data_IF_306063790427
#
_entry.id   IF_306063790427
#
_cell.length_a   1.000
_cell.length_b   1.000
_cell.length_c   1.000
_cell.angle_alpha   90.00
_cell.angle_beta   90.00
_cell.angle_gamma   90.00
#
_symmetry.space_group_name_H-M   'P 1'
#
loop_
_entity.id
_entity.type
_entity.pdbx_description
1 polymer ?
#
# COMPACT_ATOMS: atom_id res chain seq x y z
N UNK A 1 -15.64 -59.21 -4.27
CA UNK A 1 -15.13 -60.53 -3.41
C UNK A 1 -14.34 -59.97 -2.05
N UNK A 2 -14.82 -60.06 -1.16
CA UNK A 2 -14.19 -60.56 0.38
C UNK A 2 -13.17 -59.86 0.86
N UNK A 3 -13.06 -58.94 1.83
CA UNK A 3 -13.20 -59.75 3.19
C UNK A 3 -13.22 -58.91 4.28
N UNK A 4 -13.83 -58.61 5.21
CA UNK A 4 -14.19 -57.99 6.48
C UNK A 4 -13.06 -58.00 7.61
N UNK A 5 -13.14 -57.43 8.40
CA UNK A 5 -12.88 -57.28 10.03
C UNK A 5 -12.14 -56.06 10.22
N UNK A 6 -12.14 -55.24 11.25
CA UNK A 6 -13.04 -55.26 12.59
C UNK A 6 -11.58 -54.90 13.59
N UNK A 7 -12.06 -53.74 14.35
CA UNK A 7 -10.64 -53.73 15.30
C UNK A 7 -11.24 -52.17 15.75
N UNK A 8 -12.05 -51.40 16.58
CA UNK A 8 -12.46 -51.77 17.70
C UNK A 8 -12.21 -50.77 18.86
N UNK A 9 -13.58 -49.81 19.36
CA UNK A 9 -14.17 -48.87 20.15
C UNK A 9 -13.10 -48.78 21.40
N UNK A 10 -11.89 -47.92 21.78
CA UNK A 10 -11.97 -47.49 22.93
C UNK A 10 -12.34 -46.20 23.75
N UNK A 11 -13.65 -46.22 24.20
CA UNK A 11 -14.20 -45.52 24.91
C UNK A 11 -13.71 -45.15 26.39
N UNK A 12 -12.66 -44.15 26.75
CA UNK A 12 -12.29 -43.29 27.80
C UNK A 12 -13.36 -43.12 28.57
N UNK A 13 -13.37 -43.41 29.93
CA UNK A 13 -14.41 -43.07 31.27
C UNK A 13 -13.99 -41.71 31.35
N UNK A 14 -15.25 -40.62 31.80
CA UNK A 14 -14.75 -39.87 32.44
C UNK A 14 -14.55 -39.97 34.57
N UNK A 15 -14.05 -39.97 34.93
CA UNK A 15 -14.02 -39.91 36.48
C UNK A 15 -15.10 -39.11 36.98
N UNK A 16 -16.07 -39.51 38.01
CA UNK A 16 -17.01 -38.98 39.02
C UNK A 16 -16.04 -38.30 40.08
N UNK A 17 -17.45 -37.02 40.01
CA UNK A 17 -17.40 -36.69 41.82
C UNK A 17 -17.32 -37.36 42.46
N UNK A 18 -16.83 -36.69 44.00
CA UNK A 18 -17.35 -37.40 44.94
C UNK A 18 -18.53 -36.62 45.67
N UNK A 19 -19.45 -37.31 46.07
CA UNK A 19 -20.57 -36.87 47.13
C UNK A 19 -20.28 -36.41 48.67
N UNK A 20 -20.42 -35.68 49.41
CA UNK A 20 -21.55 -35.62 50.49
C UNK A 20 -20.88 -36.24 51.54
N UNK A 21 -20.27 -35.61 52.52
CA UNK A 21 -20.34 -35.90 53.71
C UNK A 21 -19.98 -34.86 55.01
N UNK A 22 -21.24 -34.48 55.88
CA UNK A 22 -21.68 -34.16 57.48
C UNK A 22 -21.32 -33.23 57.94
N UNK A 23 -22.14 -32.44 58.69
CA UNK A 23 -21.94 -31.86 59.51
C UNK A 23 -20.85 -32.10 60.80
N UNK A 24 -20.39 -31.15 61.63
CA UNK A 24 -20.16 -30.99 63.13
C UNK A 24 -19.70 -29.46 63.14
N UNK A 25 -20.42 -28.66 63.99
CA UNK A 25 -20.13 -27.67 64.51
C UNK A 25 -19.27 -27.61 65.78
N UNK A 26 -18.24 -26.38 65.59
CA UNK A 26 -17.49 -25.51 66.65
C UNK A 26 -17.77 -24.36 66.53
N UNK A 27 -18.31 -23.62 67.04
CA UNK A 27 -18.19 -22.35 68.18
C UNK A 27 -16.35 -21.17 68.32
N UNK A 28 -16.27 -20.98 67.74
CA UNK A 28 -15.26 -20.11 68.54
C UNK A 28 -15.08 -18.56 67.73
N UNK A 29 -15.23 -17.71 68.61
CA UNK A 29 -14.72 -16.26 68.60
C UNK A 29 -14.42 -15.18 67.45
N UNK A 30 -15.11 -14.14 67.17
CA UNK A 30 -14.56 -13.01 66.83
C UNK A 30 -13.58 -12.79 66.66
N UNK A 31 -12.31 -11.64 66.03
CA UNK A 31 -12.14 -10.48 66.48
C UNK A 31 -12.38 -9.31 65.12
N UNK A 32 -12.57 -8.59 65.24
CA UNK A 32 -12.25 -7.15 64.94
C UNK A 32 -12.40 -6.34 63.86
N UNK A 33 -13.70 -6.11 63.59
CA UNK A 33 -13.31 -4.86 62.22
C UNK A 33 -12.18 -4.36 61.88
N UNK A 34 -11.11 -3.93 60.80
CA UNK A 34 -10.89 -3.34 60.43
C UNK A 34 -11.41 -3.24 58.91
N UNK A 35 -11.02 -1.83 58.59
CA UNK A 35 -12.06 -1.13 57.41
C UNK A 35 -11.48 -1.27 56.24
N UNK A 36 -12.48 -2.22 55.72
CA UNK A 36 -12.17 -2.30 53.98
C UNK A 36 -12.03 -0.90 53.27
N UNK A 37 -10.77 -0.85 52.96
CA UNK A 37 -10.46 0.03 51.57
C UNK A 37 -11.11 0.32 50.50
N UNK A 38 -12.15 0.71 50.00
CA UNK A 38 -12.66 0.50 48.79
C UNK A 38 -11.86 0.29 47.78
N UNK A 39 -12.15 -1.14 47.47
CA UNK A 39 -11.49 -1.79 46.13
C UNK A 39 -11.24 -0.26 45.23
N UNK A 40 -10.20 0.41 44.20
CA UNK A 40 -10.03 0.80 43.60
C UNK A 40 -10.70 0.74 42.15
N UNK A 41 -11.55 0.29 41.75
CA UNK A 41 -12.34 0.19 40.17
C UNK A 41 -10.95 0.36 39.62
N UNK A 42 -10.30 -0.06 38.95
CA UNK A 42 -9.14 0.63 37.62
C UNK A 42 -10.22 1.92 37.09
N UNK A 43 -9.97 3.18 36.73
CA UNK A 43 -10.25 3.92 36.07
C UNK A 43 -10.21 3.56 34.76
N UNK A 44 -10.99 3.16 34.46
CA UNK A 44 -11.19 3.30 32.16
C UNK A 44 -10.52 4.48 32.18
N UNK A 45 -9.62 4.16 31.87
CA UNK A 45 -8.95 5.80 31.18
C UNK A 45 -9.91 6.15 29.73
N UNK A 46 -10.75 6.28 29.70
CA UNK A 46 -11.43 6.45 28.52
C UNK A 46 -10.67 7.04 26.81
N UNK A 47 -10.18 5.84 26.60
CA UNK A 47 -9.87 6.10 25.14
C UNK A 47 -10.51 7.01 24.85
N UNK A 48 -10.11 8.07 24.15
CA UNK A 48 -11.31 9.04 22.82
C UNK A 48 -11.64 7.92 21.89
N UNK A 49 -12.86 8.03 21.87
CA UNK A 49 -13.80 7.26 20.58
C UNK A 49 -13.31 7.24 19.49
N UNK A 50 -12.66 6.59 18.73
CA UNK A 50 -12.79 7.29 16.93
C UNK A 50 -13.94 8.04 16.60
N UNK A 51 -14.44 9.41 16.29
CA UNK A 51 -15.53 9.69 15.79
C UNK A 51 -15.67 9.41 13.91
N UNK A 52 -17.26 9.26 13.77
CA UNK A 52 -17.47 9.31 12.05
C UNK A 52 -16.42 10.56 11.60
N UNK A 53 -16.15 11.48 12.00
CA UNK A 53 -15.94 12.81 11.09
C UNK A 53 -14.05 12.53 11.50
N UNK A 54 -13.69 12.37 11.90
CA UNK A 54 -11.91 11.63 12.36
C UNK A 54 -11.66 10.80 11.40
N UNK A 55 -12.58 9.49 11.30
CA UNK A 55 -12.36 8.60 10.14
C UNK A 55 -12.37 9.20 9.06
N UNK A 56 -13.03 9.91 8.43
CA UNK A 56 -13.54 10.35 7.14
C UNK A 56 -12.27 11.79 6.94
N UNK A 57 -12.02 12.11 7.80
CA UNK A 57 -10.63 13.07 7.82
C UNK A 57 -9.46 12.32 7.82
N UNK A 58 -9.41 10.75 8.48
CA UNK A 58 -8.29 10.36 7.88
C UNK A 58 -7.82 9.37 6.67
N UNK A 59 -9.01 9.16 6.38
CA UNK A 59 -9.28 8.48 5.13
C UNK A 59 -9.19 9.61 3.86
N UNK A 60 -9.55 10.77 4.48
CA UNK A 60 -9.50 11.57 3.11
C UNK A 60 -8.05 12.27 3.31
N UNK A 61 -7.09 12.25 4.27
CA UNK A 61 -5.89 12.96 4.37
C UNK A 61 -5.18 11.38 3.64
N UNK A 62 -5.41 10.43 4.03
CA UNK A 62 -4.47 9.40 3.40
C UNK A 62 -4.46 8.93 1.85
N UNK A 63 -5.97 9.35 1.03
CA UNK A 63 -6.32 9.48 -0.03
C UNK A 63 -5.20 10.88 -1.03
N UNK A 64 -5.69 11.91 -0.19
CA UNK A 64 -4.65 13.15 -0.75
C UNK A 64 -3.29 12.80 -0.66
N UNK A 65 -2.77 12.60 0.23
CA UNK A 65 -1.25 12.31 0.53
C UNK A 65 -0.92 11.29 -0.32
N UNK A 66 -1.36 10.18 -0.48
CA UNK A 66 -1.19 9.18 -1.49
C UNK A 66 -1.09 9.42 -2.86
N UNK A 67 -2.22 10.34 -3.39
CA UNK A 67 -2.07 10.96 -4.62
C UNK A 67 -1.11 11.39 -5.24
N UNK A 68 -0.13 12.39 -4.30
CA UNK A 68 1.04 13.36 -4.30
C UNK A 68 1.80 11.73 -5.76
N UNK A 69 2.04 10.63 -5.11
CA UNK A 69 2.77 9.89 -6.05
C UNK A 69 2.49 9.65 -7.14
N UNK A 70 1.34 9.56 -7.45
CA UNK A 70 0.87 9.40 -9.01
C UNK A 70 0.63 10.57 -9.70
N UNK A 71 0.43 11.72 -9.64
CA UNK A 71 0.06 13.02 -10.15
C UNK A 71 1.10 13.33 -11.27
N UNK A 72 2.71 13.20 -10.99
CA UNK A 72 3.86 13.22 -12.20
C UNK A 72 3.63 12.17 -13.27
N UNK A 73 2.88 11.03 -12.90
CA UNK A 73 2.99 9.66 -14.09
C UNK A 73 2.16 9.70 -14.91
N UNK A 74 1.10 10.29 -15.21
CA UNK A 74 0.44 10.56 -16.24
C UNK A 74 1.18 11.79 -17.28
N UNK A 75 1.30 12.89 -16.36
CA UNK A 75 2.32 13.96 -16.79
C UNK A 75 3.69 13.91 -16.79
N UNK A 76 4.36 12.83 -17.03
CA UNK A 76 6.04 12.68 -17.43
C UNK A 76 6.06 13.25 -18.59
N UNK A 77 5.37 12.90 -19.61
CA UNK A 77 6.19 13.47 -21.35
C UNK A 77 5.90 14.98 -21.24
N UNK A 78 4.84 15.90 -20.67
CA UNK A 78 4.65 16.98 -20.36
C UNK A 78 5.65 17.56 -19.82
N UNK A 79 6.08 17.17 -18.41
CA UNK A 79 6.93 17.11 -17.45
C UNK A 79 8.74 17.08 -18.45
N UNK A 80 8.74 16.35 -18.81
CA UNK A 80 9.93 16.22 -19.26
C UNK A 80 10.30 17.15 -20.61
N UNK A 81 8.88 17.32 -21.48
CA UNK A 81 9.11 18.23 -22.71
C UNK A 81 9.83 19.52 -22.04
N UNK A 82 8.68 19.96 -21.08
CA UNK A 82 8.89 21.29 -20.27
C UNK A 82 10.39 21.91 -19.98
N UNK A 83 11.13 20.51 -18.75
CA UNK A 83 12.41 20.67 -18.48
C UNK A 83 13.55 20.09 -19.51
N UNK A 84 13.21 20.04 -20.71
CA UNK A 84 14.17 20.04 -21.91
C UNK A 84 15.22 18.23 -20.85
N UNK A 85 14.49 17.54 -21.03
CA UNK A 85 15.18 16.04 -20.02
C UNK A 85 15.66 15.35 -21.76
N UNK A 86 16.66 14.21 -21.35
CA UNK A 86 16.51 13.82 -22.73
C UNK A 86 15.95 12.78 -22.80
N UNK A 87 15.91 12.58 -24.07
CA UNK A 87 14.88 11.50 -24.49
C UNK A 87 14.96 9.85 -23.46
N UNK A 88 13.89 9.01 -23.03
CA UNK A 88 14.06 8.53 -22.29
C UNK A 88 14.00 8.67 -20.80
N UNK A 89 14.66 9.69 -20.35
CA UNK A 89 14.46 10.09 -18.67
C UNK A 89 12.98 10.41 -17.93
N UNK A 90 12.44 10.69 -19.52
CA UNK A 90 10.74 10.76 -18.32
C UNK A 90 10.41 9.67 -17.48
N UNK A 91 10.33 8.52 -17.58
CA UNK A 91 10.48 7.40 -16.68
C UNK A 91 11.32 7.74 -15.25
N UNK A 92 12.33 8.40 -14.84
CA UNK A 92 12.69 8.95 -14.00
C UNK A 92 12.11 9.77 -13.24
N UNK A 93 11.31 10.40 -13.42
CA UNK A 93 10.28 11.18 -12.59
C UNK A 93 9.35 10.68 -11.47
N UNK A 94 8.73 9.37 -11.99
CA UNK A 94 8.22 8.51 -11.42
C UNK A 94 9.41 7.16 -10.66
N UNK A 95 10.49 7.10 -11.02
CA UNK A 95 11.38 6.08 -10.33
C UNK A 95 11.83 6.41 -9.10
N UNK A 96 12.70 8.10 -9.42
CA UNK A 96 12.85 9.00 -8.12
C UNK A 96 11.88 8.88 -6.69
N UNK A 97 10.87 9.20 -7.87
CA UNK A 97 9.29 9.62 -6.57
C UNK A 97 9.33 8.58 -5.61
N UNK A 98 9.33 7.02 -6.26
CA UNK A 98 9.42 5.74 -5.68
C UNK A 98 10.48 5.54 -5.10
N UNK A 99 11.78 5.76 -5.14
CA UNK A 99 12.71 5.49 -4.09
C UNK A 99 12.68 6.48 -3.22
N UNK A 100 12.24 7.63 -3.13
CA UNK A 100 12.36 8.58 -2.15
C UNK A 100 11.00 7.98 -1.03
N UNK A 101 9.91 7.31 -1.95
CA UNK A 101 8.79 7.07 -0.53
C UNK A 101 9.45 5.40 -0.12
N UNK A 102 10.40 4.68 -0.60
CA UNK A 102 11.01 3.37 -0.54
C UNK A 102 12.07 3.95 0.53
N UNK A 103 12.53 4.85 0.89
CA UNK A 103 13.87 5.62 1.51
C UNK A 103 12.68 5.99 2.90
N UNK A 104 11.93 6.66 2.68
CA UNK A 104 10.91 7.48 3.60
C UNK A 104 10.11 6.18 4.40
N UNK A 105 9.59 5.11 3.65
CA UNK A 105 9.21 3.89 4.78
C UNK A 105 10.34 3.31 5.45
N UNK A 106 11.52 3.26 5.12
CA UNK A 106 12.41 2.85 5.91
C UNK A 106 12.86 3.28 7.18
N UNK A 107 13.01 4.72 6.60
CA UNK A 107 13.49 5.73 7.42
C UNK A 107 12.67 6.49 8.41
N UNK A 108 11.74 7.19 8.35
CA UNK A 108 10.55 7.96 7.94
C UNK A 108 9.25 7.01 9.09
N UNK A 109 9.20 5.94 8.42
CA UNK A 109 7.98 4.95 9.83
C UNK A 109 8.59 4.85 10.62
N UNK A 110 9.48 4.27 11.14
CA UNK A 110 9.92 3.67 12.01
C UNK A 110 9.54 4.36 13.34
N UNK A 111 10.20 6.22 12.93
CA UNK A 111 9.52 7.09 13.70
C UNK A 111 8.74 7.70 14.43
N UNK A 112 7.36 6.59 13.67
CA UNK A 112 6.17 7.20 14.62
C UNK A 112 6.18 5.95 16.27
N UNK A 113 7.38 5.16 15.58
CA UNK A 113 7.31 4.34 16.95
C UNK A 113 8.05 4.64 18.27
N UNK A 114 8.67 6.04 18.31
CA UNK A 114 9.88 7.12 18.78
C UNK A 114 8.75 8.41 19.15
N UNK A 115 8.20 8.55 18.33
CA UNK A 115 8.06 10.36 18.16
C UNK A 115 6.30 10.25 18.32
N UNK A 116 6.00 11.54 18.98
CA UNK A 116 4.53 11.90 18.83
C UNK A 116 4.09 11.79 17.65
N UNK A 117 3.00 10.90 17.67
CA UNK A 117 2.42 10.83 15.88
C UNK A 117 2.13 11.71 15.59
N UNK A 118 0.75 12.42 16.17
CA UNK A 118 0.14 14.01 15.36
C UNK A 118 0.95 14.98 15.24
N UNK A 119 2.38 14.92 15.76
CA UNK A 119 3.66 16.12 15.46
C UNK A 119 4.08 15.50 14.07
N UNK A 120 4.34 14.14 14.16
CA UNK A 120 5.31 13.45 12.61
C UNK A 120 4.50 13.95 11.77
N UNK A 121 2.98 13.41 11.80
CA UNK A 121 2.56 13.05 10.67
C UNK A 121 1.86 15.18 10.30
N UNK A 122 2.01 15.62 10.92
CA UNK A 122 1.51 17.26 10.58
C UNK A 122 3.08 17.86 9.97
N UNK A 123 3.98 17.87 10.99
CA UNK A 123 5.37 18.14 10.49
C UNK A 123 5.60 17.96 8.69
N UNK A 124 5.27 16.73 8.36
CA UNK A 124 5.86 15.67 7.53
C UNK A 124 4.81 16.09 6.26
N UNK A 125 3.59 16.22 6.46
CA UNK A 125 2.46 16.69 5.58
C UNK A 125 2.88 18.42 5.44
N UNK A 126 3.09 19.03 6.02
CA UNK A 126 3.95 20.45 6.14
C UNK A 126 5.39 20.61 4.89
N UNK A 127 6.07 19.71 5.39
CA UNK A 127 7.22 19.46 4.47
C UNK A 127 7.22 18.76 2.72
N UNK A 128 5.54 17.94 2.96
CA UNK A 128 5.64 17.50 1.80
C UNK A 128 5.08 18.82 0.88
N UNK A 129 4.01 19.47 1.27
CA UNK A 129 3.49 20.59 0.83
C UNK A 129 4.95 21.54 0.05
N UNK A 130 5.65 22.09 1.10
CA UNK A 130 6.70 22.80 0.67
C UNK A 130 7.22 22.11 -0.71
N UNK A 131 7.93 21.10 -0.63
CA UNK A 131 8.52 20.26 -1.52
C UNK A 131 7.30 20.23 -2.97
N UNK A 132 5.90 20.10 -2.59
CA UNK A 132 5.10 19.63 -3.88
C UNK A 132 4.89 21.85 -4.29
N UNK A 133 5.03 22.54 -3.62
CA UNK A 133 5.03 23.96 -3.79
C UNK A 133 6.50 24.29 -4.72
N UNK A 134 7.35 23.75 -4.69
CA UNK A 134 8.63 23.96 -4.90
C UNK A 134 8.86 23.53 -6.85
N UNK A 135 7.78 22.25 -6.97
CA UNK A 135 7.91 21.60 -8.09
C UNK A 135 7.84 22.56 -9.48
N UNK A 136 6.59 23.39 -9.11
CA UNK A 136 6.21 24.21 -10.98
C UNK A 136 7.44 25.56 -11.41
N UNK A 137 8.36 25.44 -9.83
CA UNK A 137 9.70 26.04 -9.94
C UNK A 137 10.60 26.00 -10.78
N UNK A 138 10.42 24.21 -10.42
CA UNK A 138 12.41 23.80 -10.98
C UNK A 138 12.43 24.66 -12.42
N UNK A 139 13.69 24.82 -12.15
CA UNK A 139 14.05 25.52 -13.61
C UNK A 139 15.03 24.60 -13.75
N UNK A 140 15.65 23.45 -13.54
CA UNK A 140 16.33 22.51 -14.32
C UNK A 140 15.94 21.04 -13.95
N UNK A 141 16.08 20.07 -14.52
CA UNK A 141 15.74 18.52 -14.43
C UNK A 141 16.12 18.19 -13.13
N UNK A 142 17.97 18.47 -12.24
CA UNK A 142 17.50 17.88 -11.67
C UNK A 142 17.26 18.43 -10.38
N UNK A 143 16.61 19.64 -9.99
CA UNK A 143 15.93 20.53 -9.24
C UNK A 143 14.87 19.75 -9.18
N UNK A 144 13.86 19.51 -10.20
CA UNK A 144 12.81 19.35 -10.59
C UNK A 144 12.64 17.34 -9.45
N UNK A 145 13.79 17.03 -9.94
CA UNK A 145 13.67 15.05 -9.62
C UNK A 145 14.35 15.15 -8.22
N UNK A 146 15.44 16.49 -7.17
CA UNK A 146 14.79 16.42 -5.82
C UNK A 146 14.25 16.66 -5.38
N UNK A 147 13.23 17.65 -6.08
CA UNK A 147 12.04 18.44 -5.18
C UNK A 147 11.39 16.60 -5.03
N UNK A 148 10.45 16.10 -6.65
CA UNK A 148 9.72 15.32 -6.65
C UNK A 148 10.36 13.98 -5.45
N UNK A 149 11.89 13.75 -5.54
CA UNK A 149 11.86 12.46 -4.48
C UNK A 149 11.89 12.99 -3.15
N UNK A 150 11.76 14.19 -2.64
CA UNK A 150 11.35 14.78 -1.18
C UNK A 150 9.86 14.55 -1.20
N UNK A 151 9.26 14.93 -2.15
CA UNK A 151 7.79 14.89 -1.96
C UNK A 151 7.18 13.31 -2.10
N UNK A 152 8.20 12.44 -2.33
CA UNK A 152 8.18 10.91 -2.11
C UNK A 152 8.16 10.66 -0.57
N UNK A 153 9.67 10.67 -0.63
CA UNK A 153 10.25 10.74 1.37
C UNK A 153 9.06 11.59 2.46
N UNK A 154 8.78 12.16 1.95
CA UNK A 154 7.75 12.59 2.81
C UNK A 154 6.11 12.13 3.04
N UNK A 155 5.56 11.95 1.50
CA UNK A 155 4.75 11.39 1.60
C UNK A 155 4.34 10.12 2.05
N UNK A 156 4.90 9.26 2.81
CA UNK A 156 4.85 8.23 3.79
C UNK A 156 4.06 8.27 5.30
N UNK A 157 3.87 9.59 5.19
CA UNK A 157 2.65 9.64 6.29
C UNK A 157 1.51 9.13 6.34
N UNK A 158 1.15 8.59 5.43
CA UNK A 158 -0.41 7.86 4.72
C UNK A 158 0.11 6.47 5.62
N UNK A 159 1.29 5.84 5.90
CA UNK A 159 1.54 4.79 6.19
C UNK A 159 1.26 4.40 7.99
N UNK A 160 1.65 6.07 8.38
CA UNK A 160 1.54 5.99 10.16
C UNK A 160 0.10 6.56 10.61
N UNK A 161 -1.08 6.63 9.12
CA UNK A 161 -2.34 7.36 9.24
C UNK A 161 -3.10 5.68 9.78
N UNK A 162 -2.62 5.16 8.63
CA UNK A 162 -3.56 3.60 8.53
C UNK A 162 -3.39 3.06 10.19
N UNK A 163 -2.14 2.85 10.86
CA UNK A 163 -1.97 2.27 12.18
C UNK A 163 -2.56 2.81 12.86
N UNK A 164 -2.38 4.40 13.38
CA UNK A 164 -2.97 5.47 14.20
C UNK A 164 -4.80 5.11 13.67
N UNK A 165 -5.27 5.61 13.10
CA UNK A 165 -6.77 5.10 13.19
C UNK A 165 -6.95 3.84 13.51
N UNK A 166 -6.13 2.59 13.81
CA UNK A 166 -6.74 1.38 13.94
C UNK A 166 -6.53 1.28 15.47
N UNK A 167 -5.55 1.69 16.05
CA UNK A 167 -5.53 1.91 17.42
C UNK A 167 -6.70 2.98 18.26
N UNK A 168 -6.96 4.08 17.54
CA UNK A 168 -7.99 4.65 18.23
C UNK A 168 -8.95 3.83 18.02
N UNK A 169 -9.36 2.83 17.42
CA UNK A 169 -10.97 2.21 17.13
C UNK A 169 -10.65 0.98 18.21
N UNK A 170 -11.87 0.82 18.99
CA UNK A 170 -11.86 -0.32 19.46
C UNK A 170 -12.46 -1.15 18.53
N UNK A 171 -11.66 -2.86 19.21
CA UNK A 171 -11.36 -4.41 18.66
C UNK A 171 -12.60 -4.16 18.33
N UNK A 172 -13.86 -3.96 18.20
CA UNK A 172 -15.05 -4.83 17.65
C UNK A 172 -15.32 -4.19 16.17
N UNK A 173 -14.53 -3.07 16.18
CA UNK A 173 -15.18 -2.15 15.27
C UNK A 173 -13.81 -1.93 14.14
N UNK A 174 -12.76 -2.38 14.97
CA UNK A 174 -11.30 -1.74 14.47
C UNK A 174 -11.39 -2.34 12.65
N UNK A 175 -11.22 -3.89 12.16
CA UNK A 175 -11.62 -3.60 10.70
C UNK A 175 -12.33 -2.77 10.31
N UNK A 176 -13.76 -2.46 10.45
CA UNK A 176 -14.44 -1.34 9.72
C UNK A 176 -13.31 -0.32 9.71
N UNK A 177 -13.20 0.47 10.69
CA UNK A 177 -12.68 1.73 10.74
C UNK A 177 -11.15 1.79 9.48
N UNK A 178 -10.46 0.35 9.63
CA UNK A 178 -9.28 0.50 8.82
C UNK A 178 -9.65 0.08 7.35
N UNK A 179 -10.98 -0.55 7.30
CA UNK A 179 -11.16 -0.67 5.66
C UNK A 179 -11.69 0.85 5.10
N UNK A 180 -12.77 1.64 6.18
CA UNK A 180 -12.79 3.20 5.54
C UNK A 180 -11.55 3.91 5.21
N UNK A 181 -10.46 3.56 5.88
CA UNK A 181 -9.49 4.10 6.16
C UNK A 181 -8.75 3.77 4.78
N UNK A 182 -8.84 2.68 4.10
CA UNK A 182 -8.07 2.33 3.36
C UNK A 182 -9.02 2.53 1.93
N UNK A 183 -10.17 2.73 2.03
CA UNK A 183 -11.01 3.21 0.78
C UNK A 183 -10.72 4.28 0.74
N UNK A 184 -10.68 5.03 1.43
CA UNK A 184 -10.04 6.28 1.10
C UNK A 184 -8.71 6.70 0.30
N UNK A 185 -7.57 5.60 0.63
CA UNK A 185 -6.45 5.96 0.31
C UNK A 185 -6.50 4.92 -1.36
N UNK A 186 -7.34 4.05 -1.31
CA UNK A 186 -7.24 3.30 -2.59
C UNK A 186 -8.14 4.74 -3.51
N UNK A 187 -9.24 5.19 -3.03
CA UNK A 187 -9.99 5.95 -3.85
C UNK A 187 -8.74 7.40 -4.69
N UNK A 188 -7.83 7.99 -3.41
CA UNK A 188 -7.03 8.37 -3.84
C UNK A 188 -5.99 8.11 -5.48
N UNK A 189 -5.48 7.06 -4.55
CA UNK A 189 -4.25 6.18 -5.76
C UNK A 189 -4.87 6.91 -7.46
N UNK A 190 -6.24 6.26 -7.43
CA UNK A 190 -7.34 5.96 -8.51
C UNK A 190 -7.45 6.95 -8.89
N UNK A 191 -7.92 7.74 -8.71
CA UNK A 191 -8.36 9.29 -8.42
C UNK A 191 -7.12 10.53 -9.04
N UNK A 192 -6.00 10.05 -8.59
CA UNK A 192 -4.91 10.97 -8.98
C UNK A 192 -4.51 11.32 -10.35
N UNK A 193 -4.30 9.83 -10.99
CA UNK A 193 -4.09 10.07 -12.44
C UNK A 193 -4.87 10.71 -13.39
N UNK A 194 -6.55 10.45 -13.40
CA UNK A 194 -7.39 11.44 -14.07
C UNK A 194 -7.19 12.66 -13.51
N UNK A 195 -7.50 12.95 -12.58
CA UNK A 195 -7.29 14.60 -11.53
C UNK A 195 -6.08 15.26 -12.23
N UNK A 196 -4.93 14.39 -12.37
CA UNK A 196 -3.93 15.51 -12.95
C UNK A 196 -3.66 15.52 -14.48
N UNK A 197 -4.17 14.51 -15.33
CA UNK A 197 -4.50 15.04 -16.64
C UNK A 197 -5.46 16.22 -17.06
N UNK A 198 -6.84 15.64 -16.48
CA UNK A 198 -7.82 16.68 -16.40
C UNK A 198 -7.06 17.96 -16.14
N UNK A 199 -6.53 18.46 -15.03
CA UNK A 199 -6.12 19.76 -15.05
C UNK A 199 -4.70 20.20 -15.95
N UNK A 200 -4.24 19.43 -16.12
CA UNK A 200 -3.28 19.44 -17.32
C UNK A 200 -3.81 19.79 -18.46
N UNK A 201 -5.04 19.16 -19.08
CA UNK A 201 -6.03 20.03 -20.22
C UNK A 201 -6.58 21.25 -20.23
N UNK A 202 -7.33 21.72 -19.05
CA UNK A 202 -8.00 22.79 -18.86
C UNK A 202 -6.88 24.16 -18.28
N UNK A 203 -5.46 23.92 -18.28
CA UNK A 203 -4.46 24.36 -17.45
C UNK A 203 -3.19 24.08 -17.91
N UNK A 204 -2.42 23.74 -16.85
CA UNK A 204 -0.61 23.23 -17.01
C UNK A 204 -0.84 22.09 -16.52
N UNK A 205 0.24 21.36 -16.53
CA UNK A 205 0.67 20.34 -15.43
C UNK A 205 1.48 21.05 -14.18
N UNK A 206 1.78 22.28 -14.14
CA UNK A 206 2.08 23.21 -13.15
C UNK A 206 0.65 23.21 -12.28
N UNK A 207 -0.05 23.58 -12.35
CA UNK A 207 -1.31 23.79 -11.68
C UNK A 207 -2.00 22.65 -10.62
N UNK A 208 -1.52 21.19 -10.87
CA UNK A 208 -2.00 20.48 -10.16
C UNK A 208 -1.39 20.17 -9.05
N UNK A 209 0.59 20.50 -9.23
CA UNK A 209 1.14 20.25 -7.92
C UNK A 209 0.47 21.79 -6.79
N UNK A 210 0.41 23.08 -7.48
CA UNK A 210 -0.17 24.11 -6.77
C UNK A 210 -1.45 24.01 -5.93
N UNK A 211 -2.12 22.85 -6.58
CA UNK A 211 -3.52 22.79 -6.00
C UNK A 211 -2.88 21.83 -4.80
N UNK A 212 -2.08 21.02 -5.24
CA UNK A 212 -2.08 19.95 -4.32
C UNK A 212 -1.10 20.20 -3.18
N UNK A 213 -0.14 21.34 -3.34
CA UNK A 213 0.27 22.15 -2.15
C UNK A 213 -0.62 22.90 -0.82
N UNK A 214 -1.32 23.75 -1.71
CA UNK A 214 -2.40 24.54 -1.03
C UNK A 214 -3.07 23.50 -0.11
N UNK A 215 -3.76 22.03 -1.16
CA UNK A 215 -4.73 21.18 -0.01
C UNK A 215 -3.88 20.28 0.92
N UNK A 216 -2.67 20.46 0.50
CA UNK A 216 -1.33 19.65 1.72
C UNK A 216 -1.48 20.93 3.11
N UNK A 217 -1.14 21.85 2.79
CA UNK A 217 -1.19 23.16 3.48
C UNK A 217 -2.54 22.43 4.66
N UNK A 218 -3.61 23.29 4.08
CA UNK A 218 -4.90 23.31 4.52
C UNK A 218 -4.89 21.59 5.14
N UNK A 219 -4.40 20.18 5.11
CA UNK A 219 -4.80 19.45 5.49
C UNK A 219 -4.11 19.21 6.52
N UNK A 220 -2.96 19.82 6.82
CA UNK A 220 -1.84 20.00 7.71
C UNK A 220 -2.56 20.54 8.99
N UNK A 221 -2.87 21.91 8.43
CA UNK A 221 -3.66 22.79 9.77
C UNK A 221 -4.96 22.09 10.54
N UNK A 222 -5.91 21.47 9.74
CA UNK A 222 -6.79 20.32 9.91
C UNK A 222 -6.43 19.34 11.32
N UNK A 223 -5.44 18.70 10.17
CA UNK A 223 -4.61 17.62 10.92
C UNK A 223 -4.56 17.83 12.28
N UNK A 224 -3.52 19.20 12.17
CA UNK A 224 -3.20 19.62 13.69
C UNK A 224 -4.10 19.58 14.88
N UNK A 225 -5.11 20.09 14.39
CA UNK A 225 -6.69 20.47 15.48
C UNK A 225 -7.34 19.32 15.53
N UNK A 226 -7.27 18.07 14.59
CA UNK A 226 -8.68 17.06 15.01
C UNK A 226 -7.52 15.96 15.58
N UNK A 227 -6.48 15.75 15.26
CA UNK A 227 -5.78 14.59 15.30
C UNK A 227 -5.47 14.38 16.99
N UNK A 228 -5.79 13.43 18.06
CA UNK A 228 -5.30 13.14 19.27
C UNK A 228 -4.13 13.20 19.00
N UNK A 229 -3.36 13.48 20.47
CA UNK A 229 -2.29 13.57 20.76
C UNK A 229 -1.52 11.90 20.65
N UNK A 230 -0.93 11.46 20.38
CA UNK A 230 -0.26 10.22 20.60
C UNK A 230 1.20 9.37 20.94
N UNK A 231 1.72 9.32 22.27
CA UNK A 231 2.96 9.22 22.56
C UNK A 231 2.57 7.57 22.53
N UNK A 232 4.17 7.31 21.71
CA UNK A 232 4.35 6.08 21.66
C UNK A 232 4.91 5.04 23.00
N UNK A 233 4.84 3.92 23.58
CA UNK A 233 5.13 3.95 24.98
C UNK A 233 7.10 2.12 24.50
N UNK A 234 6.90 2.94 23.07
CA UNK A 234 8.33 2.06 22.96
C UNK A 234 9.34 2.57 23.46
N UNK A 235 10.75 1.87 24.30
CA UNK A 235 11.51 2.12 24.78
C UNK A 235 12.44 2.05 23.79
N UNK A 236 12.58 1.73 22.86
CA UNK A 236 13.97 1.06 21.64
C UNK A 236 14.60 2.13 21.10
N UNK A 237 15.30 2.06 20.76
CA UNK A 237 16.30 3.27 20.54
C UNK A 237 16.45 3.40 18.84
N UNK A 238 16.45 4.06 17.57
CA UNK A 238 16.13 4.46 16.57
C UNK A 238 17.16 3.09 15.82
N UNK A 239 18.29 2.97 16.11
CA UNK A 239 19.35 1.80 15.58
C UNK A 239 18.49 0.83 15.90
N UNK A 240 18.24 0.30 17.17
CA UNK A 240 17.56 -0.63 17.10
C UNK A 240 16.41 -1.03 16.63
N UNK A 241 15.72 -0.18 16.40
CA UNK A 241 14.54 -0.19 15.49
C UNK A 241 14.30 -0.97 13.70
N UNK A 242 16.03 0.04 13.30
CA UNK A 242 16.11 -0.26 11.86
C UNK A 242 16.98 -1.55 11.94
N UNK A 243 17.75 -1.85 12.82
CA UNK A 243 18.24 -3.37 13.10
C UNK A 243 17.28 -4.52 12.89
N UNK A 244 16.33 -4.43 13.47
CA UNK A 244 15.38 -4.98 13.97
C UNK A 244 14.40 -5.54 12.76
N UNK A 245 14.10 -4.09 11.11
CA UNK A 245 13.78 -4.66 10.14
C UNK A 245 14.76 -5.38 9.48
N UNK A 246 16.10 -5.19 9.54
CA UNK A 246 17.42 -5.54 8.66
C UNK A 246 17.18 -7.30 9.08
N UNK A 247 17.28 -7.72 10.44
CA UNK A 247 17.15 -9.11 11.05
C UNK A 247 15.69 -9.47 10.25
N UNK A 248 14.51 -8.83 10.62
CA UNK A 248 13.11 -9.73 9.86
C UNK A 248 13.44 -9.88 8.68
N UNK A 249 13.91 -8.89 7.53
CA UNK A 249 14.01 -9.16 5.79
C UNK A 249 15.10 -10.50 6.06
N UNK A 250 16.18 -10.50 6.85
CA UNK A 250 17.05 -11.46 6.50
C UNK A 250 16.46 -13.08 7.31
N UNK A 251 16.25 -13.04 8.06
CA UNK A 251 15.59 -14.68 8.64
C UNK A 251 13.96 -15.03 8.43
N UNK A 252 13.43 -14.21 7.73
CA UNK A 252 11.92 -14.44 7.48
C UNK A 252 12.11 -14.74 5.84
N UNK A 253 12.47 -15.70 5.44
CA UNK A 253 11.60 -16.91 3.44
C UNK A 253 10.61 -15.62 3.13
N UNK A 254 9.39 -16.42 3.84
CA UNK A 254 8.12 -15.60 3.45
C UNK A 254 7.97 -14.58 3.25
N UNK A 255 8.48 -13.65 4.03
CA UNK A 255 8.50 -11.92 3.49
C UNK A 255 9.29 -11.87 2.47
N UNK A 256 10.48 -12.22 2.13
CA UNK A 256 11.60 -12.12 0.84
C UNK A 256 10.80 -12.65 -0.09
N UNK A 257 10.20 -13.76 -0.16
CA UNK A 257 9.51 -14.17 -1.81
C UNK A 257 8.24 -13.31 -1.53
N UNK A 258 7.55 -13.14 -1.04
CA UNK A 258 6.25 -12.51 -1.18
C UNK A 258 6.36 -10.81 -1.53
N UNK A 259 7.38 -10.31 -0.96
CA UNK A 259 8.04 -9.58 -1.23
C UNK A 259 8.64 -9.08 -2.33
N UNK A 260 9.22 -10.30 -3.24
CA UNK A 260 9.60 -10.10 -4.36
C UNK A 260 8.83 -10.55 -5.36
N UNK A 261 7.71 -11.19 -5.33
CA UNK A 261 6.58 -11.43 -5.81
C UNK A 261 5.81 -9.90 -5.89
N UNK A 262 5.61 -9.18 -5.08
CA UNK A 262 5.22 -7.93 -5.12
C UNK A 262 5.96 -6.84 -6.00
N UNK A 263 7.32 -6.91 -6.01
CA UNK A 263 7.75 -6.31 -6.44
C UNK A 263 8.11 -6.58 -7.74
N UNK A 264 7.65 -7.11 -8.25
CA UNK A 264 7.69 -7.90 -9.99
C UNK A 264 6.13 -7.41 -10.41
N UNK A 265 5.14 -7.59 -9.72
CA UNK A 265 3.80 -7.41 -9.92
C UNK A 265 3.77 -5.60 -9.82
N UNK A 266 4.00 -5.13 -9.13
CA UNK A 266 3.83 -3.85 -9.32
C UNK A 266 5.05 -3.09 -9.83
N UNK A 267 6.20 -3.73 -10.51
CA UNK A 267 6.90 -2.91 -11.23
C UNK A 267 6.49 -2.64 -12.56
N UNK A 268 5.81 -3.96 -13.25
CA UNK A 268 4.84 -4.46 -14.37
C UNK A 268 4.19 -3.41 -14.28
N UNK A 269 3.05 -2.93 -13.34
CA UNK A 269 2.23 -2.13 -13.54
C UNK A 269 2.99 -0.53 -13.10
N UNK A 270 3.80 -0.42 -12.57
CA UNK A 270 4.53 0.87 -12.70
C UNK A 270 4.87 1.63 -14.02
N UNK A 271 5.84 0.35 -14.64
CA UNK A 271 5.99 0.08 -16.12
C UNK A 271 4.36 0.49 -16.91
N UNK A 272 3.66 -0.14 -17.39
CA UNK A 272 2.40 0.11 -18.10
C UNK A 272 2.03 1.60 -17.87
N UNK A 273 1.34 2.19 -16.35
CA UNK A 273 1.30 3.15 -16.10
C UNK A 273 2.38 4.46 -16.32
N UNK A 274 3.46 3.96 -16.69
CA UNK A 274 4.65 5.51 -17.27
C UNK A 274 4.62 5.38 -18.35
N UNK A 275 4.60 4.26 -19.34
CA UNK A 275 5.04 4.37 -20.40
C UNK A 275 3.35 4.33 -21.37
N UNK A 276 2.48 4.04 -21.20
CA UNK A 276 1.33 4.26 -21.62
C UNK A 276 0.74 5.55 -22.14
N UNK A 277 0.69 6.45 -20.74
CA UNK A 277 0.57 7.91 -21.55
C UNK A 277 1.26 8.21 -22.12
N UNK A 278 2.34 8.17 -22.35
CA UNK A 278 3.91 8.54 -23.28
C UNK A 278 3.41 8.03 -24.55
N UNK A 279 2.89 6.89 -25.15
CA UNK A 279 2.61 5.57 -26.21
C UNK A 279 1.20 6.71 -26.87
N UNK A 280 0.05 7.09 -25.78
CA UNK A 280 -1.06 7.35 -26.05
C UNK A 280 -0.71 8.98 -26.89
N UNK A 281 -0.17 9.79 -26.05
CA UNK A 281 0.57 11.00 -26.96
C UNK A 281 0.90 11.24 -28.01
N UNK A 282 1.55 10.22 -28.60
CA UNK A 282 2.35 10.28 -29.77
C UNK A 282 1.62 9.44 -30.98
N UNK A 283 1.81 9.70 -32.19
CA UNK A 283 1.26 9.24 -33.36
C UNK A 283 1.32 7.90 -33.44
N UNK A 284 0.60 7.02 -33.85
CA UNK A 284 -0.80 7.13 -34.26
C UNK A 284 -1.92 7.51 -33.44
N UNK A 285 -1.47 7.41 -32.15
CA UNK A 285 -2.63 7.95 -31.57
C UNK A 285 -3.35 9.04 -31.05
N UNK A 286 -1.82 9.98 -30.76
CA UNK A 286 -2.03 11.07 -30.46
C UNK A 286 -3.42 12.17 -29.55
N UNK A 287 -3.62 11.05 -28.36
CA UNK A 287 -4.61 11.46 -27.72
C UNK A 287 -4.40 13.04 -27.02
N UNK A 288 -5.13 13.88 -26.58
CA UNK A 288 -5.34 14.45 -25.48
C UNK A 288 -4.97 14.32 -24.23
N UNK A 289 -4.70 15.33 -23.34
CA UNK A 289 -4.91 14.95 -21.50
C UNK A 289 -6.13 14.83 -21.16
N UNK A 290 -7.19 15.20 -21.75
CA UNK A 290 -8.15 14.78 -21.65
C UNK A 290 -8.75 12.97 -21.75
N UNK A 291 -8.56 12.35 -22.89
CA UNK A 291 -8.60 11.57 -23.44
C UNK A 291 -7.79 10.16 -22.60
N UNK A 292 -6.73 10.84 -22.16
CA UNK A 292 -5.76 10.11 -21.29
C UNK A 292 -6.23 10.22 -19.61
N UNK A 293 -6.78 11.09 -19.49
CA UNK A 293 -7.69 11.24 -17.72
C UNK A 293 -8.88 10.18 -18.23
N UNK A 294 -10.05 10.14 -19.25
CA UNK A 294 -10.74 8.92 -19.54
C UNK A 294 -10.00 7.78 -19.62
N UNK A 295 -8.81 7.09 -20.41
CA UNK A 295 -8.08 6.15 -20.04
C UNK A 295 -7.61 5.79 -19.21
N UNK A 296 -7.34 6.73 -17.96
CA UNK A 296 -6.77 6.52 -16.75
C UNK A 296 -7.83 6.06 -15.72
N UNK A 297 -9.18 6.45 -15.98
CA UNK A 297 -9.87 5.91 -15.10
C UNK A 297 -10.49 4.08 -15.66
N UNK A 298 -9.89 3.40 -16.34
CA UNK A 298 -9.30 1.75 -16.84
C UNK A 298 -9.06 1.37 -14.71
N UNK A 299 -8.23 2.09 -14.41
CA UNK A 299 -7.40 1.36 -13.12
C UNK A 299 -8.10 1.79 -11.64
N UNK A 300 -9.68 2.60 -11.88
CA UNK A 300 -10.48 2.27 -11.26
C UNK A 300 -11.03 1.23 -10.85
N UNK A 301 -11.06 0.27 -11.82
CA UNK A 301 -11.62 -1.49 -11.64
C UNK A 301 -10.67 -2.09 -10.47
N UNK A 302 -9.33 -1.71 -10.40
CA UNK A 302 -8.43 -2.44 -9.13
C UNK A 302 -9.09 -2.47 -8.52
N UNK A 303 -9.66 -1.36 -7.37
CA UNK A 303 -10.26 -1.73 -6.14
C UNK A 303 -11.73 -2.91 -6.28
N UNK A 304 -11.76 -3.11 -7.31
CA UNK A 304 -12.93 -4.85 -7.28
C UNK A 304 -12.12 -5.49 -6.80
N UNK A 305 -10.92 -5.36 -7.11
CA UNK A 305 -9.81 -7.03 -7.01
C UNK A 305 -9.70 -7.20 -5.49
N UNK A 306 -9.45 -6.17 -4.84
CA UNK A 306 -9.24 -5.94 -3.10
C UNK A 306 -10.16 -7.14 -2.52
N UNK A 307 -11.65 -6.88 -2.62
CA UNK A 307 -12.63 -7.45 -1.89
C UNK A 307 -12.68 -8.78 -2.31
N UNK A 308 -12.56 -9.57 -3.69
CA UNK A 308 -12.73 -10.52 -4.01
C UNK A 308 -11.21 -11.36 -3.82
N UNK A 309 -10.17 -10.88 -3.73
CA UNK A 309 -8.69 -11.33 -3.39
C UNK A 309 -8.86 -11.96 -1.88
N UNK A 310 -9.48 -11.28 -0.82
CA UNK A 310 -9.99 -11.23 0.57
C UNK A 310 -10.77 -12.72 0.54
N UNK A 311 -11.84 -12.43 0.09
CA UNK A 311 -12.75 -13.82 0.04
C UNK A 311 -11.88 -15.16 -0.50
N UNK A 312 -10.96 -14.64 -1.46
CA UNK A 312 -10.54 -16.03 -1.89
C UNK A 312 -9.33 -16.31 -1.19
N UNK A 313 -8.61 -15.15 -0.68
CA UNK A 313 -7.51 -16.01 0.46
C UNK A 313 -8.55 -16.34 1.97
N UNK A 314 -9.81 -16.39 2.52
CA UNK A 314 -10.68 -16.61 3.29
C UNK A 314 -10.84 -18.34 3.01
N UNK A 315 -10.91 -18.50 1.59
CA UNK A 315 -10.90 -19.72 1.39
C UNK A 315 -10.22 -20.57 1.18
N UNK A 316 -9.14 -20.24 1.99
CA UNK A 316 -7.34 -20.84 1.63
C UNK A 316 -6.84 -20.93 0.30
N UNK A 317 -7.23 -20.18 -0.10
CA UNK A 317 -6.71 -20.38 -2.13
C UNK A 317 -5.98 -19.29 -2.47
N UNK A 318 -4.86 -18.85 -1.51
CA UNK A 318 -3.57 -18.02 -1.23
C UNK A 318 -2.88 -18.52 -2.75
N UNK A 319 -2.60 -19.39 -2.83
CA UNK A 319 -1.30 -20.03 -4.02
C UNK A 319 -2.26 -19.93 -5.09
N UNK A 320 -3.38 -20.69 -5.53
CA UNK A 320 -3.64 -20.33 -7.16
C UNK A 320 -3.99 -19.07 -7.30
N UNK A 321 -4.45 -18.30 -6.59
CA UNK A 321 -5.08 -17.07 -6.76
C UNK A 321 -3.89 -16.01 -7.13
N UNK A 322 -2.37 -16.25 -6.48
CA UNK A 322 -1.56 -15.98 -6.66
C UNK A 322 -0.81 -15.88 -7.95
N UNK A 323 -0.78 -17.54 -8.61
CA UNK A 323 -0.29 -17.53 -9.49
C UNK A 323 -1.64 -17.34 -10.67
N UNK A 324 -2.72 -17.15 -10.23
CA UNK A 324 -3.91 -16.41 -11.53
C UNK A 324 -3.19 -15.08 -11.75
N UNK A 325 -3.44 -14.28 -10.64
CA UNK A 325 -3.11 -13.11 -10.71
C UNK A 325 -1.72 -12.72 -11.36
N UNK A 326 -0.55 -13.27 -11.05
CA UNK A 326 0.57 -13.03 -12.14
C UNK A 326 0.51 -13.40 -13.67
N UNK A 327 -0.34 -15.08 -14.11
CA UNK A 327 -0.69 -15.28 -15.67
C UNK A 327 -1.34 -13.76 -15.90
N UNK A 328 -2.52 -13.58 -15.15
CA UNK A 328 -3.38 -12.40 -15.81
C UNK A 328 -2.87 -11.13 -16.24
N UNK A 329 -1.41 -10.71 -15.40
CA UNK A 329 -0.59 -9.93 -15.87
C UNK A 329 0.09 -10.03 -16.82
N UNK A 330 0.84 -11.16 -17.29
CA UNK A 330 1.79 -12.03 -18.00
C UNK A 330 0.51 -11.62 -19.92
N UNK A 331 -0.77 -12.65 -19.44
CA UNK A 331 -1.51 -11.99 -20.93
C UNK A 331 -2.09 -11.07 -20.91
N UNK A 332 -1.92 -9.74 -20.09
CA UNK A 332 -2.47 -8.47 -20.31
C UNK A 332 -1.51 -7.74 -21.05
N UNK A 333 0.05 -7.95 -21.26
CA UNK A 333 1.26 -7.67 -22.01
C UNK A 333 1.26 -8.11 -23.20
N UNK A 334 0.66 -9.57 -23.58
CA UNK A 334 0.83 -10.41 -24.50
C UNK A 334 -0.30 -9.86 -25.32
N UNK A 335 -1.36 -9.79 -24.48
CA UNK A 335 -2.36 -9.35 -26.00
C UNK A 335 -2.69 -8.30 -26.74
N UNK A 336 -1.78 -6.93 -25.97
CA UNK A 336 -1.26 -5.97 -27.13
C UNK A 336 0.06 -6.32 -27.83
N UNK A 337 -0.05 -7.75 -28.21
CA UNK A 337 1.06 -7.98 -29.49
C UNK A 337 0.43 -8.38 -30.61
N UNK A 338 -0.95 -8.77 -30.09
CA UNK A 338 -1.88 -9.24 -30.89
C UNK A 338 -2.35 -8.45 -31.90
N UNK A 339 -2.42 -7.31 -31.99
CA UNK A 339 -3.23 -5.97 -32.35
C UNK A 339 -2.40 -5.17 -33.18
N UNK A 340 -2.71 -4.73 -34.13
CA UNK A 340 -1.96 -3.34 -34.99
C UNK A 340 -3.19 -2.54 -35.11
N UNK A 341 -3.92 -2.18 -35.20
CA UNK A 341 -5.08 -1.76 -35.62
C UNK A 341 -5.51 -0.41 -34.67
N UNK A 342 -4.95 0.76 -34.88
CA UNK A 342 -4.82 1.76 -33.64
C UNK A 342 -5.88 1.68 -32.75
N UNK A 343 -7.31 2.06 -33.26
CA UNK A 343 -8.43 1.88 -32.50
C UNK A 343 -8.56 1.14 -31.45
N UNK A 344 -8.44 -0.13 -31.99
CA UNK A 344 -8.74 -1.83 -31.49
C UNK A 344 -7.17 -1.87 -30.65
N UNK A 345 -6.40 -1.38 -30.51
CA UNK A 345 -5.14 -1.59 -29.64
C UNK A 345 -5.63 -0.62 -28.49
N UNK A 346 -5.38 0.91 -28.24
CA UNK A 346 -6.53 1.40 -27.36
C UNK A 346 -7.18 0.37 -26.49
N UNK A 347 -8.31 -0.06 -27.12
CA UNK A 347 -9.09 -0.90 -26.12
C UNK A 347 -8.75 -2.09 -25.41
N UNK A 348 -7.43 -2.46 -26.07
CA UNK A 348 -6.76 -3.79 -25.96
C UNK A 348 -6.03 -3.40 -24.85
N UNK A 349 -5.15 -2.12 -24.87
CA UNK A 349 -4.49 -1.59 -23.57
C UNK A 349 -5.29 -1.36 -22.57
N UNK A 350 -6.18 -0.47 -22.58
CA UNK A 350 -7.14 -0.25 -21.90
C UNK A 350 -7.75 -1.65 -20.77
N UNK A 351 -8.08 -2.78 -21.65
CA UNK A 351 -8.35 -4.26 -21.32
C UNK A 351 -6.54 -4.93 -20.24
N UNK A 352 -6.24 -4.47 -21.22
CA UNK A 352 -4.50 -5.15 -20.02
C UNK A 352 -4.32 -4.18 -19.21
N UNK A 353 -4.86 -2.46 -19.25
CA UNK A 353 -5.00 -1.62 -17.62
C UNK A 353 -5.46 -2.75 -16.52
N UNK A 354 -6.48 -3.44 -17.17
CA UNK A 354 -7.90 -3.53 -16.19
C UNK A 354 -6.81 -4.84 -15.17
N UNK A 355 -6.84 -5.59 -16.25
CA UNK A 355 -5.74 -6.90 -15.92
C UNK A 355 -4.63 -6.68 -14.81
N UNK A 356 -3.77 -5.91 -14.98
CA UNK A 356 -2.77 -5.38 -14.74
C UNK A 356 -3.30 -4.66 -13.47
N UNK A 357 -3.83 -4.42 -13.21
CA UNK A 357 -4.22 -3.52 -12.08
C UNK A 357 -5.11 -4.31 -10.86
N UNK A 358 -6.08 -5.54 -11.54
CA UNK A 358 -6.74 -6.34 -10.76
C UNK A 358 -5.19 -7.07 -10.32
N UNK A 359 -4.99 -7.92 -11.12
CA UNK A 359 -3.93 -8.79 -10.97
C UNK A 359 -2.64 -8.18 -9.25
N UNK A 360 -2.23 -6.93 -9.71
CA UNK A 360 -1.12 -6.48 -8.75
C UNK A 360 -1.70 -6.18 -7.63
N UNK A 361 -2.95 -5.63 -7.47
CA UNK A 361 -4.02 -4.99 -6.43
C UNK A 361 -4.54 -6.88 -5.65
N UNK A 362 -4.50 -7.49 -6.12
CA UNK A 362 -5.01 -8.99 -5.89
C UNK A 362 -3.59 -9.80 -5.27
N UNK A 363 -2.86 -9.81 -6.08
CA UNK A 363 -1.30 -9.88 -5.44
C UNK A 363 -0.82 -8.91 -3.74
N UNK A 364 -1.34 -8.47 -4.08
CA UNK A 364 -1.08 -7.26 -2.82
C UNK A 364 -1.92 -7.46 -1.73
N UNK A 365 -3.55 -7.90 -1.46
CA UNK A 365 -3.91 -8.60 -0.77
C UNK A 365 -3.74 -9.74 0.07
N UNK A 366 -3.04 -11.23 -1.04
CA UNK A 366 -3.25 -11.95 -0.95
C UNK A 366 -1.64 -12.14 -0.12
N UNK A 367 -1.06 -11.37 -0.31
CA UNK A 367 0.68 -11.19 -0.34
C UNK A 367 0.65 -10.78 2.15
N UNK A 368 0.08 -9.76 1.90
CA UNK A 368 -0.37 -9.01 2.78
C UNK A 368 -1.17 -10.21 4.22
N UNK A 369 -2.32 -10.67 3.71
CA UNK A 369 -2.93 -11.96 4.32
C UNK A 369 -1.71 -12.90 4.79
N UNK A 370 -1.22 -13.37 4.31
CA UNK A 370 0.20 -14.00 4.83
C UNK A 370 1.36 -13.71 5.57
N UNK A 371 1.75 -12.29 5.48
CA UNK A 371 2.51 -12.07 6.15
C UNK A 371 2.00 -11.18 7.61
N UNK A 372 0.68 -11.06 7.65
CA UNK A 372 0.49 -10.69 8.97
C UNK A 372 -0.21 -11.64 9.89
N UNK A 373 -0.34 -12.71 9.52
CA UNK A 373 -0.61 -13.85 10.33
C UNK A 373 0.35 -14.58 10.94
N UNK A 374 1.54 -14.08 9.76
CA UNK A 374 3.15 -14.76 10.73
C UNK A 374 3.58 -14.07 11.24
N UNK A 375 3.60 -13.09 11.82
CA UNK A 375 4.18 -12.16 13.19
C UNK A 375 2.94 -10.85 13.57
N UNK A 376 1.95 -11.54 14.44
CA UNK A 376 1.18 -10.56 14.76
C UNK A 376 1.72 -9.42 15.40
N UNK A 377 2.83 -9.46 16.35
CA UNK A 377 3.76 -8.39 17.34
C UNK A 377 4.58 -7.50 15.95
N UNK A 378 4.85 -7.99 14.75
CA UNK A 378 5.93 -6.81 14.20
C UNK A 378 5.28 -7.01 12.69
N UNK A 379 3.61 -6.49 12.95
CA UNK A 379 2.89 -6.42 11.42
C UNK A 379 3.34 -4.93 10.88
N UNK A 380 3.90 -3.82 11.82
CA UNK A 380 3.95 -2.61 11.15
C UNK A 380 5.34 -2.68 10.67
N UNK A 381 6.43 -3.57 11.12
CA UNK A 381 7.50 -3.36 10.64
C UNK A 381 7.57 -4.46 9.09
N UNK A 382 6.79 -5.39 9.36
CA UNK A 382 6.99 -6.17 8.35
C UNK A 382 6.07 -5.55 7.03
N UNK A 383 4.75 -5.01 7.02
CA UNK A 383 4.22 -4.19 6.15
C UNK A 383 5.76 -3.09 5.84
N UNK A 384 6.19 -2.22 6.52
CA UNK A 384 6.87 -1.11 6.09
C UNK A 384 8.16 -1.90 5.12
N UNK A 385 8.46 -2.72 5.48
CA UNK A 385 9.96 -3.93 4.80
C UNK A 385 8.91 -4.34 3.35
N UNK A 386 7.82 -4.77 3.50
CA UNK A 386 7.10 -5.40 2.25
C UNK A 386 6.73 -4.23 1.32
N UNK A 387 6.39 -3.06 1.87
CA UNK A 387 6.14 -2.13 0.53
C UNK A 387 7.31 -1.40 0.40
N UNK A 388 8.49 -1.29 1.21
CA UNK A 388 9.41 -0.42 0.53
C UNK A 388 10.10 -1.78 -0.66
N UNK A 389 10.32 -2.43 -0.58
CA UNK A 389 10.64 -3.49 -1.51
C UNK A 389 9.64 -3.71 -2.81
N UNK A 390 8.44 -3.39 -2.45
CA UNK A 390 7.30 -2.99 -3.63
C UNK A 390 7.74 -1.76 -4.37
N UNK A 391 7.75 -0.90 -3.61
CA UNK A 391 7.64 0.63 -4.43
C UNK A 391 9.60 0.26 -5.64
N UNK A 392 10.52 -0.51 -4.65
CA UNK A 392 11.29 -0.79 -5.45
C UNK A 392 11.39 -1.12 -6.48
N UNK A 393 10.69 -1.99 -6.51
CA UNK A 393 10.24 -2.80 -7.91
C UNK A 393 9.39 -2.19 -8.86
N UNK A 394 8.61 -1.00 -8.19
CA UNK A 394 7.93 0.31 -9.07
C UNK A 394 8.65 0.94 -9.73
N UNK A 395 10.13 1.21 -8.95
CA UNK A 395 10.95 2.08 -9.57
C UNK A 395 11.76 1.27 -10.57
N UNK A 396 12.25 0.57 -10.45
CA UNK A 396 12.69 -0.52 -11.61
C UNK A 396 12.06 -0.28 -12.82
N UNK A 397 10.41 -0.81 -12.94
CA UNK A 397 9.35 -0.98 -13.60
C UNK A 397 9.04 0.54 -14.31
N UNK A 398 9.44 1.66 -13.64
CA UNK A 398 9.17 2.88 -14.14
C UNK A 398 10.60 3.25 -14.97
N UNK A 399 11.78 3.43 -14.61
CA UNK A 399 13.02 3.20 -14.97
C UNK A 399 13.29 2.53 -16.34
N UNK A 400 13.34 1.31 -16.50
CA UNK A 400 12.70 0.22 -17.26
C UNK A 400 11.90 0.62 -18.77
N UNK A 401 11.02 0.52 -18.31
CA UNK A 401 9.95 0.97 -19.14
C UNK A 401 10.17 2.59 -19.77
N UNK A 402 10.55 3.04 -18.91
CA UNK A 402 11.29 4.55 -20.09
C UNK A 402 12.24 4.10 -21.09
N UNK A 403 13.49 3.54 -20.33
CA UNK A 403 14.43 3.57 -20.96
C UNK A 403 13.70 2.34 -22.42
N UNK A 404 13.23 1.56 -21.85
CA UNK A 404 12.95 0.47 -22.90
C UNK A 404 11.95 1.07 -23.72
N UNK A 405 10.82 1.95 -23.76
CA UNK A 405 9.92 2.54 -24.81
C UNK A 405 10.94 3.69 -25.33
N UNK A 406 11.83 4.12 -25.09
CA UNK A 406 12.73 4.91 -26.11
C UNK A 406 13.42 4.31 -27.25
N UNK A 407 13.93 3.17 -26.80
CA UNK A 407 15.18 2.08 -27.65
C UNK A 407 14.48 1.02 -28.72
N UNK A 408 13.32 0.83 -28.16
CA UNK A 408 12.22 -0.56 -28.94
C UNK A 408 10.72 -0.13 -28.98
N UNK A 409 10.41 1.30 -28.49
CA UNK A 409 9.06 1.60 -28.46
C UNK A 409 8.04 0.35 -27.49
N UNK A 410 6.89 0.73 -27.60
CA UNK A 410 5.83 -0.26 -26.69
C UNK A 410 6.07 -1.98 -26.65
N UNK A 411 6.73 -2.38 -27.94
CA UNK A 411 7.19 -3.90 -27.93
C UNK A 411 7.98 -4.19 -26.55
N UNK A 412 9.17 -3.54 -26.92
CA UNK A 412 10.04 -3.44 -26.15
C UNK A 412 9.82 -3.23 -24.72
N UNK A 413 9.08 -2.40 -24.45
CA UNK A 413 8.06 -2.45 -22.67
C UNK A 413 7.34 -3.37 -22.69
N UNK A 414 6.48 -3.89 -23.27
CA UNK A 414 6.05 -4.77 -22.81
C UNK A 414 6.57 -6.47 -22.89
N UNK A 415 7.87 -6.30 -23.34
CA UNK A 415 8.56 -7.29 -23.03
C UNK A 415 9.07 -7.42 -21.83
N UNK A 416 9.34 -6.40 -21.07
CA UNK A 416 9.68 -5.86 -20.00
C UNK A 416 8.50 -6.06 -19.05
N UNK A 417 7.63 -5.75 -19.04
CA UNK A 417 6.45 -5.54 -18.15
C UNK A 417 5.75 -7.10 -18.37
N UNK A 418 5.77 -8.29 -19.26
CA UNK A 418 5.44 -9.28 -18.87
C UNK A 418 6.99 -10.24 -18.21
N UNK A 419 8.01 -9.82 -18.53
CA UNK A 419 9.04 -11.00 -17.98
C UNK A 419 8.75 -10.58 -16.39
N UNK A 420 8.40 -9.39 -15.73
CA UNK A 420 8.47 -9.37 -14.11
C UNK A 420 7.29 -9.83 -13.60
N UNK A 421 6.23 -10.33 -14.15
CA UNK A 421 5.31 -11.03 -13.33
C UNK A 421 5.92 -12.47 -13.71
N UNK A 422 6.42 -13.21 -14.91
CA UNK A 422 7.00 -13.74 -15.22
C UNK A 422 7.95 -14.60 -14.45
N UNK A 423 8.93 -13.64 -13.84
CA UNK A 423 10.00 -13.83 -12.81
C UNK A 423 9.14 -14.31 -11.78
N UNK A 424 8.63 -13.42 -11.26
CA UNK A 424 7.43 -14.22 -10.12
C UNK A 424 6.16 -15.24 -10.07
N UNK A 425 6.04 -15.56 -11.41
CA UNK A 425 5.27 -16.74 -11.37
C UNK A 425 6.43 -18.26 -11.36
N UNK A 426 7.75 -17.80 -11.62
CA UNK A 426 9.11 -18.75 -11.90
C UNK A 426 9.12 -19.00 -10.23
N UNK A 427 9.52 -18.30 -9.49
CA UNK A 427 9.85 -17.88 -8.13
C UNK A 427 8.49 -18.75 -7.43
N UNK A 428 7.11 -18.36 -8.05
CA UNK A 428 6.31 -18.91 -7.03
C UNK A 428 5.93 -20.54 -7.24
N UNK A 429 6.13 -21.32 -8.20
CA UNK A 429 6.10 -22.62 -8.28
C UNK A 429 7.34 -22.90 -8.00
N UNK A 430 8.55 -22.45 -7.42
CA UNK A 430 9.80 -23.41 -6.75
C UNK A 430 9.14 -23.14 -5.27
N UNK A 431 7.83 -22.49 -4.61
CA UNK A 431 7.25 -22.45 -3.61
C UNK A 431 6.87 -23.38 -3.29
N UNK A 432 7.33 -24.46 -2.09
CA UNK A 432 7.08 -25.83 -1.66
C UNK A 432 5.19 -25.43 -0.98
N UNK A 433 4.59 -26.14 -1.34
CA UNK A 433 3.24 -25.96 -0.90
C UNK A 433 2.46 -26.26 0.19
N UNK A 434 2.40 -25.21 1.29
CA UNK A 434 2.02 -26.05 2.64
C UNK A 434 0.91 -27.01 3.09
#
# INVERSE_FOLDING_TARGET
LLGLTGFGQKLRKKPALPTSASMQDTHTLMPSHAPTTPAQTPEHEAHPMITRPLVLLIATACGLIVANLYYAQPLSGLISASLHMQPGQSGLIVTVTQIGYCAGLLLLVPLADLLENRSLIVWMTRLVALAIFALPFAGSPALFLCAISLVGVLSVAVQMLVPFAAHLAPVAIRGQIVGNVMSGLMLGIMLARPVASLVAQVASWRVIFLLSAALMLVLSVVLGKMLPRRMPTTRQSYGALLGSMVHLLATTPVLQRRAFYHACMFGAFSLFWTVTPLLLTHAPYALSQGEIALFALVGVTGAIAAPIAGRVADKGWIWPATLAAMTLSIAAFFMTWLVSAPMLFVIVLAVAGIMIDFGNTANLVLGQRVLFVLAPEHRGRINALYMAIFFIGGAIGSGVGGWAYEHGGWHLAACFGAGMPALALLACLTEKRP
#
